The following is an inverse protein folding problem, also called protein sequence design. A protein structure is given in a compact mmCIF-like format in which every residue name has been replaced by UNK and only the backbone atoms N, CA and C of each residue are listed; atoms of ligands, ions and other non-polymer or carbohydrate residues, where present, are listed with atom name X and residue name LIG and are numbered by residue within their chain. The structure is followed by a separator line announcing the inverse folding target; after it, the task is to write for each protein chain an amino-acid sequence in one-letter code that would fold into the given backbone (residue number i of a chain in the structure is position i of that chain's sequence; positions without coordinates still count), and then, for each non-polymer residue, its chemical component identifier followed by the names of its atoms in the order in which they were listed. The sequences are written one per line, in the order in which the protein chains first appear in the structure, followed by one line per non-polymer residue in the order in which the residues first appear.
data_IF_384723669195
#
_entry.id   IF_384723669195
#
_cell.length_a   1.000
_cell.length_b   1.000
_cell.length_c   1.000
_cell.angle_alpha   90.00
_cell.angle_beta   90.00
_cell.angle_gamma   90.00
#
_symmetry.space_group_name_H-M   'P 1'
#
loop_
_entity.id
_entity.type
_entity.pdbx_description
1 polymer ?
#
# COMPACT_ATOMS: atom_id res chain seq x y z
N UNK A 1 8.26 16.28 -9.15
CA UNK A 1 7.08 15.36 -8.26
C UNK A 1 7.91 14.52 -8.29
N UNK A 2 7.08 14.04 -6.46
CA UNK A 2 7.72 13.04 -6.07
C UNK A 2 6.92 11.28 -6.37
N UNK A 3 7.80 10.52 -6.37
CA UNK A 3 7.56 8.87 -6.54
C UNK A 3 7.38 8.16 -5.33
N UNK A 4 6.27 7.49 -5.11
CA UNK A 4 6.33 6.61 -3.20
C UNK A 4 6.68 5.08 -4.07
N UNK A 5 7.22 4.34 -3.32
CA UNK A 5 7.42 2.88 -3.50
C UNK A 5 6.89 2.24 -2.35
N UNK A 6 5.81 1.78 -2.81
CA UNK A 6 4.64 0.87 -1.46
C UNK A 6 5.34 -1.02 -1.66
N UNK A 7 5.16 -1.29 -1.22
CA UNK A 7 5.74 -2.87 -1.10
C UNK A 7 4.82 -3.23 0.15
N UNK A 8 4.44 -4.36 0.11
CA UNK A 8 3.30 -4.74 0.82
C UNK A 8 4.84 -6.11 1.57
N UNK A 9 4.61 -5.99 2.90
CA UNK A 9 5.54 -6.68 3.34
C UNK A 9 4.61 -8.10 4.49
N UNK A 10 3.12 -7.96 4.64
CA UNK A 10 2.64 -8.42 5.26
C UNK A 10 1.82 -9.32 4.58
N UNK A 11 0.99 -10.48 4.53
CA UNK A 11 -0.37 -11.31 3.94
C UNK A 11 -1.04 -10.77 4.44
N UNK A 12 -2.50 -10.42 3.12
CA UNK A 12 -3.84 -9.58 3.71
C UNK A 12 -4.68 -10.88 4.33
N UNK A 13 -4.36 -12.12 4.44
CA UNK A 13 -4.71 -12.74 5.35
C UNK A 13 -5.60 -12.41 6.46
N UNK A 14 -4.93 -12.14 7.17
CA UNK A 14 -4.89 -12.19 8.58
C UNK A 14 -5.38 -10.28 8.78
N UNK A 15 -5.93 -9.86 7.53
CA UNK A 15 -6.45 -8.30 7.42
C UNK A 15 -7.93 -7.99 7.50
N UNK A 16 -7.98 -6.78 7.92
CA UNK A 16 -9.35 -6.57 8.14
C UNK A 16 -10.07 -6.71 6.82
N UNK A 17 -10.89 -6.79 6.21
CA UNK A 17 -12.13 -6.48 4.50
C UNK A 17 -11.62 -5.44 4.08
N UNK A 18 -12.10 -3.85 5.00
CA UNK A 18 -11.45 -2.89 4.52
C UNK A 18 -9.75 -2.39 4.25
N UNK A 19 -9.11 -3.44 5.00
CA UNK A 19 -7.88 -3.22 4.58
C UNK A 19 -7.19 -3.80 3.16
N UNK A 20 -8.21 -5.11 2.85
CA UNK A 20 -7.91 -5.78 2.18
C UNK A 20 -7.80 -4.96 0.81
N UNK A 21 -9.30 -4.41 0.84
CA UNK A 21 -10.05 -3.65 -0.28
C UNK A 21 -9.25 -2.59 -0.34
N UNK A 22 -8.29 -1.94 0.17
CA UNK A 22 -7.19 -0.56 0.42
C UNK A 22 -6.47 -0.73 -0.75
N UNK A 23 -5.47 -2.24 0.16
CA UNK A 23 -4.74 -2.53 -0.46
C UNK A 23 -4.78 -3.35 -2.21
N UNK A 24 -6.00 -3.96 -2.02
CA UNK A 24 -6.20 -4.13 -3.31
C UNK A 24 -6.39 -2.89 -4.51
N UNK A 25 -7.44 -1.94 -3.92
CA UNK A 25 -7.23 -0.72 -4.93
C UNK A 25 -5.91 -0.09 -5.39
N UNK A 26 -4.76 0.11 -4.66
CA UNK A 26 -3.67 -0.06 -5.22
C UNK A 26 -3.23 -0.96 -5.82
N UNK A 27 -3.11 -1.73 -5.68
CA UNK A 27 -2.58 -3.32 -6.92
C UNK A 27 -1.74 -3.87 -6.07
N UNK A 28 -1.91 -4.04 -4.54
CA UNK A 28 -1.12 -5.16 -4.02
C UNK A 28 -1.46 -6.24 -3.55
N UNK A 29 -1.65 -7.23 -3.94
CA UNK A 29 -2.39 -8.86 -3.55
C UNK A 29 -2.09 -9.67 -2.70
N UNK A 30 -0.47 -9.64 -2.74
CA UNK A 30 0.41 -10.77 -1.90
C UNK A 30 1.35 -9.79 -1.88
N UNK A 31 1.92 -10.71 -0.36
CA UNK A 31 2.97 -10.29 0.05
C UNK A 31 4.59 -10.05 -0.95
N UNK A 32 5.10 -9.18 -1.06
CA UNK A 32 6.43 -8.90 -2.15
C UNK A 32 5.94 -8.10 -3.19
N UNK A 33 4.55 -8.30 -2.99
CA UNK A 33 4.62 -6.87 -4.20
C UNK A 33 4.92 -5.65 -4.08
N UNK A 34 5.71 -4.57 -4.62
CA UNK A 34 5.82 -3.65 -5.00
C UNK A 34 5.40 -2.95 -6.04
N UNK A 35 5.16 -1.50 -6.02
CA UNK A 35 4.38 -0.51 -6.52
C UNK A 35 5.26 1.08 -6.58
N UNK A 36 5.21 1.29 -7.81
CA UNK A 36 5.62 3.16 -7.77
C UNK A 36 4.53 3.69 -8.47
N UNK A 37 4.17 4.51 -7.14
CA UNK A 37 2.91 5.32 -7.72
C UNK A 37 3.11 7.15 -7.88
N UNK A 38 2.06 7.90 -8.04
CA UNK A 38 2.78 9.31 -7.88
C UNK A 38 2.04 9.30 -6.52
N UNK A 39 3.04 10.24 -5.77
CA UNK A 39 2.05 10.79 -4.46
C UNK A 39 1.33 11.96 -4.15
N UNK A 40 0.15 11.43 -3.98
CA UNK A 40 -0.85 12.42 -4.35
C UNK A 40 -1.47 12.08 -2.47
N UNK A 41 -2.42 12.84 -2.37
CA UNK A 41 -3.74 13.15 -1.18
C UNK A 41 -4.21 12.03 -1.16
N UNK A 42 -5.04 11.81 -2.13
CA UNK A 42 -5.64 9.97 -1.78
C UNK A 42 -4.92 8.77 -1.58
N UNK A 43 -3.65 8.90 -2.08
CA UNK A 43 -2.76 7.79 -1.90
C UNK A 43 -2.52 7.82 -0.48
N UNK A 44 -1.93 8.72 -0.23
CA UNK A 44 -1.68 9.29 1.22
C UNK A 44 -2.60 8.39 2.09
N UNK A 45 -3.45 8.86 2.10
CA UNK A 45 -4.90 8.21 2.81
C UNK A 45 -5.05 6.97 3.20
N UNK A 46 -4.67 6.25 1.63
CA UNK A 46 -4.79 5.00 1.44
C UNK A 46 -3.96 3.72 2.60
N UNK A 47 -2.40 4.57 2.32
CA UNK A 47 -1.50 4.24 2.86
C UNK A 47 -1.35 4.25 4.44
N UNK A 48 -2.36 5.09 4.50
CA UNK A 48 -2.62 5.27 5.86
C UNK A 48 -3.23 4.14 6.60
N UNK A 49 -4.31 3.64 6.43
CA UNK A 49 -5.24 2.74 6.40
C UNK A 49 -4.36 1.33 6.83
N UNK A 50 -3.31 0.92 5.95
CA UNK A 50 -2.37 -0.55 5.71
C UNK A 50 -0.59 0.04 5.88
N UNK A 51 -0.33 1.28 6.30
CA UNK A 51 0.65 1.43 7.14
C UNK A 51 1.81 0.48 7.55
N UNK A 52 0.89 -0.26 8.16
CA UNK A 52 1.56 -1.31 9.14
C UNK A 52 1.68 -3.11 8.53
N UNK A 53 1.17 -2.93 7.47
CA UNK A 53 1.15 -3.85 6.57
C UNK A 53 1.83 -3.45 5.18
N UNK A 54 2.25 -2.77 4.75
CA UNK A 54 3.19 -2.17 3.62
C UNK A 54 4.73 -1.22 3.93
N UNK A 55 5.62 -1.53 3.50
CA UNK A 55 7.26 -0.37 3.16
C UNK A 55 6.75 0.94 2.37
N UNK A 56 6.95 2.06 2.54
CA UNK A 56 6.74 3.47 1.69
C UNK A 56 8.02 3.57 1.76
N UNK A 57 8.53 3.87 0.59
CA UNK A 57 9.91 4.79 0.30
C UNK A 57 9.65 5.83 -0.74
N UNK A 58 10.23 6.84 -0.35
CA UNK A 58 10.58 7.66 -1.74
C UNK A 58 11.32 7.60 -2.68
N UNK A 59 10.79 7.72 -3.57
CA UNK A 59 11.80 7.21 -5.31
C UNK A 59 11.77 8.57 -5.83
#
# INVERSE_FOLDING_TARGET
MENVKITLVKSLIACKPAQVKTAESLGLKRPGDALVLANNPALAGKIKVISHLVKVETV
#
